data_IF_359676723289
#
_entry.id   IF_359676723289
#
_cell.length_a   1.000
_cell.length_b   1.000
_cell.length_c   1.000
_cell.angle_alpha   90.00
_cell.angle_beta   90.00
_cell.angle_gamma   90.00
#
_symmetry.space_group_name_H-M   'P 1'
#
loop_
_entity.id
_entity.type
_entity.pdbx_description
1 polymer ?
#
# COMPACT_ATOMS: atom_id res chain seq x y z
N UNK A 1 0.87 -25.25 -13.02
CA UNK A 1 -0.06 -25.56 -14.41
C UNK A 1 -0.69 -24.65 -14.62
N UNK A 2 -2.15 -24.62 -14.29
CA UNK A 2 -3.14 -23.81 -14.02
C UNK A 2 -2.82 -22.37 -13.66
N UNK A 3 -2.39 -22.15 -12.71
CA UNK A 3 -2.13 -20.92 -12.39
C UNK A 3 -1.23 -20.34 -13.34
N UNK A 4 -0.07 -20.61 -13.20
CA UNK A 4 -0.02 -19.74 -14.35
C UNK A 4 -0.56 -19.42 -15.86
N UNK A 5 -1.26 -20.50 -16.52
CA UNK A 5 -2.29 -20.26 -17.47
C UNK A 5 -3.32 -19.28 -16.94
N UNK A 6 -3.89 -19.00 -15.99
CA UNK A 6 -5.12 -17.91 -15.11
C UNK A 6 -4.02 -16.62 -15.30
N UNK A 7 -2.77 -16.49 -14.62
CA UNK A 7 -2.06 -15.67 -14.68
C UNK A 7 -1.37 -15.01 -16.34
N UNK A 8 -1.47 -15.47 -16.90
CA UNK A 8 -1.06 -15.33 -18.93
C UNK A 8 -2.30 -14.98 -19.18
N UNK A 9 -3.44 -15.14 -18.99
CA UNK A 9 -5.02 -15.08 -19.56
C UNK A 9 -5.51 -13.51 -19.31
N UNK A 10 -5.19 -13.07 -17.91
CA UNK A 10 -5.13 -12.22 -17.12
C UNK A 10 -4.70 -10.82 -17.53
N UNK A 11 -3.43 -11.20 -17.51
CA UNK A 11 -2.04 -10.32 -18.36
C UNK A 11 -2.60 -9.72 -20.07
N UNK A 12 -3.31 -10.90 -20.97
CA UNK A 12 -3.25 -10.49 -22.15
C UNK A 12 -4.37 -9.90 -22.47
N UNK A 13 -5.95 -10.03 -21.55
CA UNK A 13 -6.85 -9.42 -21.26
C UNK A 13 -6.44 -7.88 -20.96
N UNK A 14 -5.74 -7.62 -19.82
CA UNK A 14 -5.52 -6.77 -19.86
C UNK A 14 -4.86 -5.52 -20.37
N UNK A 15 -3.94 -6.38 -21.18
CA UNK A 15 -3.19 -5.42 -22.48
C UNK A 15 -4.33 -5.35 -23.51
N UNK A 16 -5.17 -6.22 -23.87
CA UNK A 16 -6.57 -6.26 -24.90
C UNK A 16 -7.12 -5.20 -24.66
N UNK A 17 -7.52 -5.02 -23.42
CA UNK A 17 -8.72 -3.91 -23.21
C UNK A 17 -7.73 -2.27 -23.27
N UNK A 18 -6.38 -2.62 -22.89
CA UNK A 18 -5.55 -1.47 -23.12
C UNK A 18 -5.72 -1.13 -24.15
N UNK A 19 -5.15 -1.70 -25.37
CA UNK A 19 -5.24 -1.27 -26.65
C UNK A 19 -6.65 -0.79 -27.03
N UNK A 20 -7.39 -1.80 -26.86
CA UNK A 20 -9.39 -1.51 -27.51
C UNK A 20 -9.06 0.05 -27.41
N UNK A 21 -8.69 0.61 -25.68
CA UNK A 21 -9.28 1.99 -25.25
C UNK A 21 -8.21 2.68 -25.70
N UNK A 22 -7.08 2.21 -26.24
CA UNK A 22 -6.06 3.37 -26.75
C UNK A 22 -6.44 3.86 -28.27
N UNK A 23 -6.93 3.05 -29.07
CA UNK A 23 -6.91 3.09 -30.49
C UNK A 23 -8.82 3.41 -30.36
N UNK A 24 -9.65 3.20 -29.91
CA UNK A 24 -10.89 3.77 -29.80
C UNK A 24 -11.30 4.79 -29.34
N UNK A 25 -10.44 5.49 -28.33
CA UNK A 25 -10.37 7.26 -27.75
C UNK A 25 -10.00 8.21 -28.67
N UNK A 26 -10.95 8.97 -28.81
CA UNK A 26 -10.42 10.13 -29.49
C UNK A 26 -9.52 11.24 -28.68
N UNK A 27 -8.14 11.79 -29.25
CA UNK A 27 -7.26 12.16 -28.49
C UNK A 27 -6.98 13.70 -28.86
N UNK A 28 -7.56 14.46 -28.12
CA UNK A 28 -7.43 15.80 -28.20
C UNK A 28 -6.06 16.15 -27.56
N UNK A 29 -4.93 17.12 -28.31
CA UNK A 29 -4.07 17.26 -27.71
C UNK A 29 -4.06 18.91 -27.13
N UNK A 30 -4.98 19.27 -26.86
CA UNK A 30 -4.90 20.72 -26.86
C UNK A 30 -4.20 21.42 -25.12
N UNK A 31 -3.57 22.67 -24.73
CA UNK A 31 -2.74 22.49 -24.05
C UNK A 31 -3.38 22.64 -22.63
N UNK A 32 -4.44 23.21 -22.41
CA UNK A 32 -5.32 22.92 -21.44
C UNK A 32 -5.74 21.48 -20.83
N UNK A 33 -5.84 20.35 -21.99
CA UNK A 33 -5.86 18.94 -21.79
C UNK A 33 -4.95 18.53 -21.08
N UNK A 34 -3.44 18.62 -21.62
CA UNK A 34 -2.15 18.00 -21.19
C UNK A 34 -1.56 19.24 -20.11
N UNK A 35 -1.86 20.21 -19.56
CA UNK A 35 -1.32 20.96 -18.46
C UNK A 35 -2.20 19.67 -17.26
N UNK A 36 -1.46 20.13 -16.03
CA UNK A 36 -1.99 20.08 -14.81
C UNK A 36 -3.59 20.99 -14.28
N UNK A 37 -4.26 19.84 -14.15
CA UNK A 37 -5.55 20.84 -13.11
C UNK A 37 -5.55 21.80 -12.04
N UNK A 38 -5.35 22.98 -11.87
CA UNK A 38 -5.01 23.97 -11.17
C UNK A 38 -6.11 24.57 -10.77
N UNK A 39 -7.35 24.28 -10.68
CA UNK A 39 -8.51 25.17 -10.47
C UNK A 39 -8.80 26.27 -11.61
N UNK A 40 -8.42 26.26 -12.61
CA UNK A 40 -8.14 27.35 -13.75
C UNK A 40 -7.12 28.15 -13.65
N UNK A 41 -5.63 27.91 -12.64
CA UNK A 41 -4.93 29.05 -13.06
C UNK A 41 -3.93 28.36 -13.27
N UNK A 42 -2.51 28.94 -13.69
CA UNK A 42 -1.36 28.96 -14.35
C UNK A 42 -0.41 27.95 -13.30
N UNK A 43 -0.12 26.84 -13.70
CA UNK A 43 0.75 26.46 -12.58
C UNK A 43 2.17 27.21 -12.16
N UNK A 44 2.15 27.70 -10.80
CA UNK A 44 3.22 28.68 -10.64
C UNK A 44 3.79 27.47 -10.01
N UNK A 45 5.10 27.27 -9.86
CA UNK A 45 6.47 26.87 -9.57
C UNK A 45 6.83 24.96 -9.66
N UNK A 46 7.41 24.75 -8.72
CA UNK A 46 7.51 23.16 -8.64
C UNK A 46 7.34 22.71 -7.56
N UNK A 47 6.16 21.81 -7.56
CA UNK A 47 5.49 20.93 -6.82
C UNK A 47 6.89 20.39 -5.89
N UNK A 48 7.45 20.73 -5.04
CA UNK A 48 8.37 20.86 -4.08
C UNK A 48 7.96 20.26 -3.10
N UNK A 49 6.55 19.59 -2.67
CA UNK A 49 5.87 19.68 -0.92
C UNK A 49 7.26 19.23 -0.13
N UNK A 50 7.36 19.50 1.00
CA UNK A 50 7.78 18.72 2.13
C UNK A 50 6.98 18.07 2.33
N UNK A 51 7.73 16.86 2.37
CA UNK A 51 7.22 15.55 2.82
C UNK A 51 7.09 15.39 4.61
N UNK A 52 5.54 14.91 4.66
CA UNK A 52 5.20 15.24 5.93
C UNK A 52 5.72 14.28 6.58
N UNK A 53 6.97 14.03 7.71
CA UNK A 53 6.91 13.02 8.64
C UNK A 53 6.16 12.04 9.15
N UNK A 54 5.12 12.29 9.74
CA UNK A 54 3.69 11.29 9.63
C UNK A 54 3.76 10.30 8.93
N UNK A 55 3.84 10.69 7.55
CA UNK A 55 3.31 10.14 6.07
C UNK A 55 4.45 8.89 6.70
N UNK A 56 5.92 9.02 6.76
CA UNK A 56 7.06 8.07 7.07
C UNK A 56 7.16 7.18 7.97
N UNK A 57 6.32 7.68 9.02
CA UNK A 57 6.38 6.93 10.82
C UNK A 57 4.88 5.83 10.52
N UNK A 58 3.94 6.44 9.46
CA UNK A 58 3.12 5.25 8.48
C UNK A 58 3.80 3.87 8.19
N UNK A 59 4.57 4.67 7.61
CA UNK A 59 5.39 4.02 6.61
C UNK A 59 6.27 2.57 7.23
N UNK A 60 7.26 2.98 8.29
CA UNK A 60 7.68 2.23 8.88
C UNK A 60 7.31 1.22 9.95
N UNK A 61 6.12 1.63 10.35
CA UNK A 61 5.03 1.27 11.13
C UNK A 61 4.42 0.04 10.39
N UNK A 62 3.64 0.41 9.28
CA UNK A 62 3.68 -1.03 8.39
C UNK A 62 4.34 -1.85 8.33
N UNK A 63 5.71 -1.44 7.81
CA UNK A 63 6.84 -2.29 7.48
C UNK A 63 7.09 -3.76 8.53
N UNK A 64 7.07 -2.51 9.72
CA UNK A 64 7.45 -4.01 11.25
C UNK A 64 6.34 -4.77 11.61
N UNK A 65 4.82 -4.32 11.14
CA UNK A 65 4.03 -4.73 11.46
C UNK A 65 3.57 -6.17 10.61
N UNK A 66 3.87 -6.12 9.53
CA UNK A 66 4.13 -6.85 8.32
C UNK A 66 4.98 -8.24 8.73
N UNK A 67 6.25 -7.53 9.03
CA UNK A 67 7.49 -8.52 9.77
C UNK A 67 6.42 -9.66 10.45
N UNK A 68 5.85 -9.12 11.33
CA UNK A 68 5.33 -9.43 13.30
C UNK A 68 4.47 -10.58 12.45
N UNK A 69 3.41 -10.35 10.96
CA UNK A 69 2.21 -11.52 10.56
C UNK A 69 2.74 -12.49 10.15
N UNK A 70 4.14 -12.11 9.62
CA UNK A 70 4.86 -13.23 8.50
C UNK A 70 5.37 -14.45 9.94
N UNK A 71 5.88 -13.65 11.00
CA UNK A 71 6.33 -14.48 12.45
C UNK A 71 5.29 -15.18 12.74
N UNK A 72 3.72 -14.27 13.34
CA UNK A 72 3.11 -15.09 13.08
C UNK A 72 2.34 -16.68 12.41
N UNK A 73 2.24 -16.31 11.19
CA UNK A 73 2.10 -16.98 10.39
C UNK A 73 2.58 -18.73 10.53
N UNK A 74 4.07 -18.31 10.07
CA UNK A 74 5.30 -19.36 10.45
C UNK A 74 4.93 -20.26 12.12
N UNK A 75 4.61 -19.50 13.19
CA UNK A 75 4.20 -20.11 14.24
C UNK A 75 3.04 -21.28 14.08
N UNK A 76 2.14 -20.71 13.38
CA UNK A 76 0.78 -21.69 13.32
C UNK A 76 0.69 -22.92 12.80
N UNK A 77 1.98 -22.89 12.00
CA UNK A 77 2.45 -24.58 11.45
C UNK A 77 2.46 -25.61 12.60
N UNK A 78 3.37 -25.08 14.07
CA UNK A 78 4.02 -26.01 14.71
C UNK A 78 2.88 -26.84 15.96
N UNK A 79 2.98 -28.23 16.09
CA UNK A 79 2.34 -29.03 17.40
C UNK A 79 1.68 -27.50 18.26
N UNK A 80 1.45 -28.99 19.29
CA UNK A 80 0.73 -28.52 20.27
C UNK A 80 1.89 -28.09 21.24
N UNK A 81 3.47 -28.18 21.32
CA UNK A 81 4.02 -27.21 22.05
C UNK A 81 4.51 -25.47 21.60
N UNK A 82 3.57 -25.70 20.73
CA UNK A 82 3.86 -24.43 19.77
C UNK A 82 2.51 -23.30 20.03
N UNK A 83 1.43 -23.72 21.25
CA UNK A 83 0.93 -22.55 21.44
C UNK A 83 1.50 -21.27 22.33
N UNK A 84 2.50 -21.91 23.10
CA UNK A 84 2.99 -20.40 24.38
C UNK A 84 3.62 -19.80 23.56
N UNK A 85 4.66 -20.27 22.22
CA UNK A 85 5.29 -19.26 21.66
C UNK A 85 3.89 -18.26 20.53
N UNK A 86 2.99 -19.01 20.82
CA UNK A 86 1.69 -18.42 19.78
C UNK A 86 1.20 -17.47 20.78
N UNK A 87 0.78 -17.49 21.90
CA UNK A 87 0.36 -16.65 22.81
C UNK A 87 1.28 -15.30 23.31
N UNK A 88 2.46 -15.65 23.16
CA UNK A 88 3.78 -14.93 23.70
C UNK A 88 3.56 -13.65 22.70
N UNK A 89 3.63 -14.49 21.12
CA UNK A 89 3.54 -13.04 20.10
C UNK A 89 2.40 -12.72 19.82
N UNK A 90 1.36 -13.03 20.07
CA UNK A 90 -0.16 -12.14 20.18
C UNK A 90 0.37 -11.37 21.28
N UNK A 91 0.54 -11.28 22.51
CA UNK A 91 0.62 -10.51 23.45
C UNK A 91 1.93 -9.41 22.80
N UNK A 92 2.92 -10.15 22.18
CA UNK A 92 4.05 -9.06 21.70
C UNK A 92 3.70 -7.72 20.89
N UNK A 93 2.75 -8.32 19.42
CA UNK A 93 2.03 -7.51 18.41
C UNK A 93 0.94 -6.05 19.29
N UNK A 94 0.40 -7.44 20.37
CA UNK A 94 -0.92 -6.12 20.97
C UNK A 94 0.07 -5.11 21.99
N UNK A 95 0.92 -5.39 22.52
CA UNK A 95 1.08 -4.73 23.59
C UNK A 95 2.32 -3.35 22.71
N UNK A 96 2.70 -3.78 21.31
CA UNK A 96 3.61 -2.88 20.61
C UNK A 96 2.60 -2.14 20.54
N UNK A 97 1.50 -2.69 19.77
CA UNK A 97 0.20 -1.73 19.06
C UNK A 97 -0.01 -0.41 20.19
N UNK A 98 -0.47 -1.21 21.54
CA UNK A 98 -1.04 -0.61 22.61
C UNK A 98 0.21 0.85 23.23
N UNK A 99 1.16 0.41 23.05
CA UNK A 99 2.21 1.24 23.14
C UNK A 99 2.11 2.54 22.23
N UNK A 100 1.93 2.36 20.92
CA UNK A 100 1.92 3.45 19.98
C UNK A 100 0.77 4.13 19.80
N UNK A 101 -0.26 3.32 20.10
CA UNK A 101 -1.33 4.59 20.39
C UNK A 101 -0.98 5.00 21.60
N UNK A 102 -0.68 5.10 22.57
CA UNK A 102 -0.32 5.65 23.41
C UNK A 102 0.86 6.74 23.49
N UNK A 103 1.64 7.10 22.49
CA UNK A 103 2.55 7.67 22.33
C UNK A 103 1.55 8.50 21.16
N UNK A 104 0.50 8.48 20.87
CA UNK A 104 0.04 9.22 19.66
C UNK A 104 -0.01 9.39 18.53
N UNK A 105 1.37 8.56 17.75
CA UNK A 105 1.60 8.25 16.57
C UNK A 105 0.73 7.84 15.97
N UNK A 106 -0.32 6.69 15.91
CA UNK A 106 -1.58 6.94 15.32
C UNK A 106 -2.25 8.00 15.04
N UNK A 107 -2.69 9.23 15.68
CA UNK A 107 -3.19 9.79 15.82
C UNK A 107 -2.75 10.79 14.69
N UNK A 108 -4.04 11.29 13.80
CA UNK A 108 -3.45 12.17 12.32
C UNK A 108 -3.83 13.18 13.19
N UNK A 109 -2.59 14.14 13.28
CA UNK A 109 -3.31 15.68 13.92
C UNK A 109 -3.16 16.61 12.74
N UNK A 110 -4.21 16.62 12.62
CA UNK A 110 -4.36 18.11 10.81
C UNK A 110 -3.63 19.25 11.30
#
# INVERSE_FOLDING_TARGET
LVLIMVLLFTLVLLLAFYVVNFVLSIKDMGKNKISAFECGFVSVGKIQNSFSIHFFIMMLMFVIFDLEIVMFLGILVSDLSSYVSFLLMIFFILGGFYMEWWYGKLVWVI
#
